data_IF_775673352929
#
_entry.id   IF_775673352929
#
_cell.length_a   1.000
_cell.length_b   1.000
_cell.length_c   1.000
_cell.angle_alpha   90.00
_cell.angle_beta   90.00
_cell.angle_gamma   90.00
#
_symmetry.space_group_name_H-M   'P 1'
#
loop_
_entity.id
_entity.type
_entity.pdbx_description
1 polymer ?
#
# COMPACT_ATOMS: atom_id res chain seq x y z
N UNK A 1 -13.66 1.44 -32.59
CA UNK A 1 -13.16 0.43 -32.28
C UNK A 1 -11.80 0.51 -31.00
N UNK A 2 -11.83 0.15 -29.51
CA UNK A 2 -10.81 0.07 -28.65
C UNK A 2 -10.00 -1.05 -28.93
N UNK A 3 -8.92 -0.71 -28.33
CA UNK A 3 -7.73 -2.10 -28.50
C UNK A 3 -8.17 -3.47 -27.86
N UNK A 4 -8.58 -4.21 -27.60
CA UNK A 4 -9.11 -5.13 -26.44
C UNK A 4 -8.08 -5.31 -25.85
N UNK A 5 -6.75 -4.54 -26.33
CA UNK A 5 -5.18 -4.92 -25.00
C UNK A 5 -5.88 -3.40 -24.59
N UNK A 6 -5.88 -2.63 -24.62
CA UNK A 6 -6.23 -1.07 -23.66
C UNK A 6 -7.09 -1.41 -22.99
N UNK A 7 -8.44 -2.26 -23.19
CA UNK A 7 -9.63 -2.81 -22.24
C UNK A 7 -8.85 -3.40 -21.10
N UNK A 8 -8.20 -5.07 -21.49
CA UNK A 8 -7.80 -5.24 -20.48
C UNK A 8 -6.65 -4.52 -19.27
N UNK A 9 -6.25 -3.88 -19.53
CA UNK A 9 -5.07 -3.02 -18.54
C UNK A 9 -5.93 -2.23 -17.83
N UNK A 10 -7.12 -1.28 -18.58
CA UNK A 10 -8.17 -0.71 -18.05
C UNK A 10 -8.43 -0.82 -16.82
N UNK A 11 -9.04 -2.43 -17.59
CA UNK A 11 -10.04 -3.07 -16.86
C UNK A 11 -8.96 -3.87 -15.45
N UNK A 12 -7.88 -4.10 -15.39
CA UNK A 12 -6.97 -4.45 -14.59
C UNK A 12 -6.67 -3.20 -13.50
N UNK A 13 -6.48 -2.27 -13.70
CA UNK A 13 -6.42 -0.88 -13.32
C UNK A 13 -7.57 -0.77 -12.49
N UNK A 14 -8.78 -0.65 -12.86
CA UNK A 14 -9.74 -0.71 -12.02
C UNK A 14 -10.50 -1.48 -11.35
N UNK A 15 -9.71 -2.74 -11.19
CA UNK A 15 -10.32 -3.72 -10.69
C UNK A 15 -9.45 -3.91 -9.43
N UNK A 16 -7.97 -3.51 -9.84
CA UNK A 16 -7.20 -3.09 -8.27
C UNK A 16 -8.00 -1.96 -7.51
N UNK A 17 -8.30 -1.21 -7.98
CA UNK A 17 -8.98 0.18 -7.00
C UNK A 17 -10.40 -0.19 -6.29
N UNK A 18 -10.90 -1.17 -7.42
CA UNK A 18 -12.22 -1.43 -7.05
C UNK A 18 -12.53 -2.70 -6.18
N UNK A 19 -11.41 -3.33 -5.87
CA UNK A 19 -11.05 -4.53 -5.38
C UNK A 19 -10.54 -4.09 -3.99
N UNK A 20 -9.68 -3.09 -4.02
CA UNK A 20 -9.11 -2.62 -2.63
C UNK A 20 -10.41 -1.69 -2.00
N UNK A 21 -11.24 -0.52 -2.57
CA UNK A 21 -12.17 0.17 -1.83
C UNK A 21 -12.78 -0.91 -1.41
N UNK A 22 -13.76 -1.96 -1.88
CA UNK A 22 -14.28 -3.15 -1.50
C UNK A 22 -14.48 -3.84 -0.11
N UNK A 23 -13.09 -4.40 -0.22
CA UNK A 23 -12.38 -4.85 0.72
C UNK A 23 -11.91 -4.15 1.99
N UNK A 24 -11.48 -2.72 1.76
CA UNK A 24 -11.58 -1.72 2.97
C UNK A 24 -12.30 -1.86 4.33
N UNK A 25 -13.60 -1.73 4.69
CA UNK A 25 -14.34 -1.97 5.36
C UNK A 25 -13.93 -3.24 5.94
N UNK A 26 -13.61 -4.11 5.57
CA UNK A 26 -13.37 -5.02 6.45
C UNK A 26 -12.03 -6.45 6.33
N UNK A 27 -11.11 -4.82 6.11
CA UNK A 27 -9.18 -5.14 6.29
C UNK A 27 -9.28 -6.27 7.97
N UNK A 28 -8.55 -7.22 7.92
CA UNK A 28 -7.72 -7.64 9.03
C UNK A 28 -9.04 -8.18 9.89
N UNK A 29 -10.28 -8.51 9.62
CA UNK A 29 -11.27 -9.72 10.28
C UNK A 29 -10.64 -10.80 10.38
N UNK A 30 -10.23 -11.55 11.89
CA UNK A 30 -10.01 -12.96 11.90
C UNK A 30 -10.73 -13.35 12.36
N UNK A 31 -11.85 -12.88 13.20
CA UNK A 31 -13.01 -13.65 13.52
C UNK A 31 -13.93 -13.22 12.87
N UNK A 32 -15.02 -14.47 11.92
CA UNK A 32 -15.60 -14.37 10.61
C UNK A 32 -17.08 -13.98 11.22
N UNK A 33 -16.93 -14.42 12.64
CA UNK A 33 -18.82 -13.75 13.07
C UNK A 33 -18.73 -12.88 13.27
N UNK A 34 -17.56 -11.88 14.25
CA UNK A 34 -17.61 -11.00 14.15
C UNK A 34 -17.74 -10.04 12.88
N UNK A 35 -16.74 -10.63 11.63
CA UNK A 35 -17.27 -9.66 10.56
C UNK A 35 -18.16 -10.29 9.79
N UNK A 36 -19.26 -10.71 10.11
CA UNK A 36 -20.50 -11.62 9.80
C UNK A 36 -22.02 -10.53 10.48
N UNK A 37 -21.69 -10.35 11.73
CA UNK A 37 -22.23 -9.17 12.87
C UNK A 37 -22.11 -7.84 12.37
N UNK A 38 -20.73 -7.88 12.08
CA UNK A 38 -20.81 -6.13 11.17
C UNK A 38 -21.22 -5.46 9.76
N UNK A 39 -20.67 -6.53 9.26
CA UNK A 39 -21.23 -6.55 7.81
C UNK A 39 -21.69 -7.11 6.89
N UNK A 40 -21.78 -8.52 7.21
CA UNK A 40 -22.79 -9.62 6.65
C UNK A 40 -22.34 -9.11 5.11
N UNK A 41 -23.09 -9.86 4.17
CA UNK A 41 -22.38 -9.85 3.07
C UNK A 41 -21.92 -8.13 2.23
N UNK A 42 -21.28 -8.13 2.03
CA UNK A 42 -20.46 -6.75 1.54
C UNK A 42 -20.52 -7.23 -0.48
N UNK A 43 -21.15 -6.06 -0.39
CA UNK A 43 -21.80 -6.14 -1.90
C UNK A 43 -21.78 -4.85 -2.36
N UNK A 44 -21.30 -3.80 -1.90
CA UNK A 44 -21.55 -2.13 -2.25
C UNK A 44 -20.15 -1.53 -1.07
N UNK A 45 -19.64 -0.61 -1.65
CA UNK A 45 -18.86 0.27 -1.04
C UNK A 45 -19.13 0.82 0.47
N UNK A 46 -18.83 0.59 1.59
CA UNK A 46 -19.18 0.66 2.55
C UNK A 46 -17.87 1.53 3.54
N UNK A 47 -18.42 2.21 4.65
CA UNK A 47 -17.42 3.07 5.26
C UNK A 47 -17.22 2.00 6.46
N UNK A 48 -15.67 2.22 7.16
CA UNK A 48 -15.38 1.45 8.03
C UNK A 48 -16.14 1.73 9.27
N UNK A 49 -16.37 0.40 9.70
CA UNK A 49 -16.85 0.67 11.29
C UNK A 49 -15.81 0.72 12.40
N UNK A 50 -16.15 1.90 13.17
CA UNK A 50 -15.31 2.07 14.52
C UNK A 50 -16.17 1.65 15.49
N UNK A 51 -16.55 0.75 16.66
CA UNK A 51 -15.02 -0.23 16.79
C UNK A 51 -14.50 -0.89 15.95
N UNK A 52 -13.42 -1.51 16.11
CA UNK A 52 -13.29 -2.46 15.37
C UNK A 52 -12.93 -3.87 16.03
N UNK A 53 -13.17 -5.02 16.47
CA UNK A 53 -13.27 -5.65 17.73
C UNK A 53 -11.62 -6.97 17.86
N UNK A 54 -11.74 -7.21 15.59
CA UNK A 54 -10.69 -7.67 15.41
C UNK A 54 -8.87 -7.06 15.78
N UNK A 55 -9.18 -5.79 15.74
CA UNK A 55 -7.79 -5.24 16.06
C UNK A 55 -6.77 -5.27 16.51
N UNK A 56 -5.82 -5.19 15.62
CA UNK A 56 -4.66 -5.82 16.47
C UNK A 56 -3.41 -4.23 16.15
N UNK A 57 -3.71 -3.19 16.27
CA UNK A 57 -3.31 -1.74 16.00
C UNK A 57 -2.76 -1.62 17.60
N UNK A 58 -3.55 -2.25 18.50
CA UNK A 58 -2.91 -1.87 20.18
C UNK A 58 -1.57 -2.77 20.10
N UNK A 59 -1.21 -3.64 19.37
CA UNK A 59 -0.16 -4.51 19.43
C UNK A 59 1.41 -4.18 18.36
N UNK A 60 0.51 -2.83 17.53
CA UNK A 60 1.69 -2.37 16.68
C UNK A 60 2.07 -0.99 17.27
N UNK A 61 3.65 -0.92 17.03
CA UNK A 61 4.09 0.51 17.21
C UNK A 61 5.40 0.72 16.17
N UNK A 62 5.50 2.04 16.20
CA UNK A 62 6.44 2.70 15.36
C UNK A 62 6.68 4.12 16.50
N UNK A 63 8.04 4.35 16.37
CA UNK A 63 8.54 5.29 16.94
C UNK A 63 9.60 5.75 15.53
N UNK A 64 9.47 7.09 14.55
CA UNK A 64 9.98 7.59 14.04
C UNK A 64 11.43 7.88 15.07
N UNK A 65 12.90 7.27 14.17
CA UNK A 65 13.66 8.21 14.55
C UNK A 65 14.43 9.58 14.89
N UNK A 66 13.37 10.06 13.62
CA UNK A 66 13.85 11.51 13.77
C UNK A 66 12.78 12.33 12.68
N UNK A 67 12.16 13.46 12.51
CA UNK A 67 11.32 14.03 11.42
C UNK A 67 11.40 13.45 10.38
N UNK A 68 12.37 12.94 9.80
CA UNK A 68 12.57 11.89 8.14
C UNK A 68 12.02 11.09 8.19
N UNK A 69 11.61 9.83 9.42
CA UNK A 69 11.24 8.86 9.66
C UNK A 69 9.30 9.00 9.70
N UNK A 70 8.95 9.98 10.04
CA UNK A 70 7.89 10.52 10.65
C UNK A 70 6.48 10.25 9.03
N UNK A 71 5.89 9.60 9.74
CA UNK A 71 4.80 9.07 8.65
C UNK A 71 3.42 8.49 9.18
N UNK A 72 3.26 8.55 10.39
CA UNK A 72 2.04 8.43 11.01
C UNK A 72 1.44 9.90 11.38
N UNK A 73 2.07 10.63 11.52
CA UNK A 73 1.41 12.79 11.78
C UNK A 73 0.37 11.87 12.46
N UNK A 74 -0.50 12.60 12.17
CA UNK A 74 -1.84 12.60 12.97
C UNK A 74 -2.39 11.10 13.43
N UNK A 75 -2.14 10.15 12.97
CA UNK A 75 -2.70 8.58 13.09
C UNK A 75 -1.88 7.97 14.63
N UNK A 76 -0.68 8.77 14.68
CA UNK A 76 0.34 8.26 15.38
C UNK A 76 -0.91 8.15 17.15
N UNK A 77 -1.25 8.79 17.26
CA UNK A 77 -2.50 9.00 18.53
C UNK A 77 -3.32 7.74 18.50
N UNK A 78 -3.63 7.51 18.24
CA UNK A 78 -4.50 6.17 17.94
C UNK A 78 -3.65 4.49 18.22
N UNK A 79 -2.19 4.56 17.90
CA UNK A 79 -1.53 3.09 17.87
C UNK A 79 -1.51 2.90 19.49
N UNK A 80 -1.20 1.86 19.43
CA UNK A 80 -1.05 1.01 20.92
C UNK A 80 -3.04 1.03 21.38
N UNK A 81 -3.87 1.64 20.77
CA UNK A 81 -5.30 1.43 20.73
C UNK A 81 -6.18 0.58 20.79
N UNK A 82 -6.83 -0.03 21.68
CA UNK A 82 -7.91 -1.15 21.11
C UNK A 82 -9.36 -0.56 20.51
N UNK A 83 -9.30 -1.52 19.39
CA UNK A 83 -10.97 -1.39 19.06
C UNK A 83 -10.53 -0.53 17.95
N UNK A 84 -9.54 -0.01 16.97
CA UNK A 84 -9.32 1.28 16.08
C UNK A 84 -9.40 0.02 14.97
N UNK A 85 -10.60 0.86 13.95
CA UNK A 85 -10.36 0.34 13.00
C UNK A 85 -9.05 0.91 12.39
N UNK A 86 -8.46 -0.28 11.03
CA UNK A 86 -7.19 0.41 10.51
C UNK A 86 -7.33 1.84 9.47
N UNK A 87 -8.41 1.89 9.07
CA UNK A 87 -9.00 2.88 8.07
C UNK A 87 -10.17 3.86 7.90
N UNK A 88 -9.84 3.80 9.96
CA UNK A 88 -11.26 4.84 10.61
C UNK A 88 -11.71 5.72 9.95
N UNK A 89 -10.66 6.42 9.11
CA UNK A 89 -10.78 7.91 8.56
C UNK A 89 -11.41 7.76 6.86
N UNK A 90 -11.29 6.55 5.82
CA UNK A 90 -11.34 6.73 5.16
C UNK A 90 -12.99 6.60 4.65
N UNK A 91 -13.68 7.09 3.25
CA UNK A 91 -14.79 7.17 2.98
C UNK A 91 -15.44 5.96 2.63
N UNK A 92 -16.56 5.59 2.42
CA UNK A 92 -16.56 4.43 1.57
C UNK A 92 -16.39 5.03 -0.08
N UNK A 93 -15.74 3.65 -0.64
CA UNK A 93 -14.91 3.46 -1.92
C UNK A 93 -13.98 4.45 -1.71
N UNK A 94 -13.34 4.85 -1.09
CA UNK A 94 -11.66 5.34 -0.90
C UNK A 94 -10.99 3.94 -0.90
N UNK A 95 -9.82 4.36 -1.63
CA UNK A 95 -8.65 3.37 -1.67
C UNK A 95 -7.59 3.47 -0.22
N UNK A 96 -6.94 2.53 0.49
CA UNK A 96 -6.35 2.14 1.16
C UNK A 96 -4.51 2.66 0.63
N UNK A 97 -3.59 3.28 1.96
CA UNK A 97 -2.37 3.26 1.37
C UNK A 97 -1.73 2.77 0.34
N UNK A 98 -1.88 1.56 0.44
CA UNK A 98 -1.32 0.75 -0.50
C UNK A 98 -1.89 0.98 -2.02
N UNK A 99 -2.78 1.30 -2.61
CA UNK A 99 -3.46 2.16 -3.91
C UNK A 99 -2.87 3.16 -4.17
N UNK A 100 -3.10 3.70 -3.08
CA UNK A 100 -2.58 5.11 -2.90
C UNK A 100 -1.31 5.46 -3.52
N UNK A 101 -0.31 4.52 -2.73
CA UNK A 101 1.26 4.71 -3.37
C UNK A 101 1.17 3.44 -5.02
N UNK A 102 0.51 2.87 -5.41
CA UNK A 102 0.35 2.39 -6.47
C UNK A 102 0.21 3.44 -7.55
N UNK A 103 -0.94 4.45 -7.27
CA UNK A 103 -1.28 5.59 -8.14
C UNK A 103 -0.11 6.11 -8.19
N UNK A 104 0.92 7.03 -7.19
CA UNK A 104 2.65 7.28 -6.96
C UNK A 104 3.28 6.38 -8.20
N UNK A 105 3.12 5.44 -8.50
CA UNK A 105 3.81 4.83 -9.37
C UNK A 105 3.49 4.39 -10.44
N UNK A 106 2.12 4.86 -10.71
CA UNK A 106 1.48 5.11 -12.17
C UNK A 106 1.63 6.50 -12.57
N UNK A 107 1.54 7.56 -12.01
CA UNK A 107 1.74 9.05 -12.13
C UNK A 107 3.41 8.87 -12.57
N UNK A 108 4.43 8.29 -11.76
CA UNK A 108 5.78 8.19 -11.91
C UNK A 108 5.98 7.52 -13.68
N UNK A 109 5.85 6.34 -13.81
CA UNK A 109 5.20 5.82 -15.59
C UNK A 109 4.79 6.61 -16.25
N UNK A 110 4.03 7.55 -15.87
CA UNK A 110 2.97 8.47 -16.76
C UNK A 110 3.88 9.58 -17.48
N UNK A 111 4.58 10.17 -16.40
CA UNK A 111 5.82 11.37 -16.64
C UNK A 111 6.90 11.12 -17.01
N UNK A 112 7.38 10.39 -17.06
CA UNK A 112 8.91 9.62 -17.65
C UNK A 112 8.87 8.67 -18.72
N UNK A 113 7.51 7.89 -18.97
CA UNK A 113 7.50 7.40 -20.13
C UNK A 113 7.83 5.74 -19.81
N UNK A 114 8.26 5.75 -18.35
CA UNK A 114 9.15 4.18 -17.83
C UNK A 114 9.38 4.11 -16.65
N UNK A 115 9.70 3.09 -16.17
CA UNK A 115 9.63 2.74 -14.48
C UNK A 115 11.00 2.97 -14.60
N UNK A 116 10.78 4.45 -13.44
CA UNK A 116 12.40 5.24 -13.01
C UNK A 116 12.13 5.05 -11.44
N UNK A 117 12.99 4.36 -10.65
CA UNK A 117 13.32 3.76 -9.40
C UNK A 117 13.19 5.25 -8.39
N UNK A 118 14.06 5.98 -8.73
CA UNK A 118 14.76 7.36 -8.54
C UNK A 118 13.35 8.25 -8.55
N UNK A 119 12.43 8.01 -9.35
CA UNK A 119 11.26 9.30 -9.70
C UNK A 119 10.59 8.65 -8.44
N UNK A 120 10.27 7.41 -8.92
CA UNK A 120 9.15 6.45 -7.65
C UNK A 120 9.80 6.87 -6.20
N UNK A 121 10.98 6.52 -5.92
CA UNK A 121 11.41 6.72 -4.53
C UNK A 121 11.36 8.62 -4.03
N UNK A 122 11.42 9.24 -4.84
CA UNK A 122 11.59 10.95 -4.92
C UNK A 122 9.74 11.19 -4.38
N UNK A 123 8.36 10.69 -4.88
CA UNK A 123 7.16 10.44 -4.68
C UNK A 123 7.03 9.92 -3.40
N UNK A 124 7.12 8.87 -3.34
CA UNK A 124 7.02 8.18 -2.28
C UNK A 124 7.57 8.59 -0.87
N UNK A 125 8.88 9.01 -0.93
CA UNK A 125 9.17 10.10 0.55
C UNK A 125 8.14 10.89 0.52
N UNK A 126 8.52 11.85 -0.46
CA UNK A 126 7.12 13.12 -0.28
C UNK A 126 6.14 12.97 -0.10
N UNK A 127 5.44 11.39 -0.54
CA UNK A 127 4.06 10.92 0.14
C UNK A 127 3.99 10.72 1.80
N UNK A 128 4.51 10.11 1.77
CA UNK A 128 4.74 9.35 3.19
C UNK A 128 5.35 10.19 4.37
N UNK A 129 6.12 11.59 3.99
CA UNK A 129 6.30 12.42 4.99
C UNK A 129 5.86 13.60 4.78
N UNK A 130 4.82 14.06 4.14
CA UNK A 130 4.02 15.11 4.08
C UNK A 130 2.95 14.73 4.98
N UNK A 131 2.35 15.95 5.71
CA UNK A 131 1.28 15.55 7.21
C UNK A 131 0.09 15.62 5.65
N UNK A 132 -0.86 14.71 6.36
CA UNK A 132 -2.19 14.83 5.41
C UNK A 132 -2.40 14.47 4.12
N UNK A 133 -0.88 13.50 3.55
CA UNK A 133 -1.41 13.28 2.34
C UNK A 133 -1.85 11.95 2.16
N UNK A 134 -2.17 11.17 3.56
CA UNK A 134 -2.83 10.20 3.48
C UNK A 134 -3.88 10.17 5.05
N UNK A 135 -4.78 9.44 4.87
CA UNK A 135 -5.45 9.08 6.49
C UNK A 135 -5.67 7.77 6.81
N UNK A 136 -4.65 6.85 6.07
CA UNK A 136 -4.67 5.47 6.81
C UNK A 136 -4.61 5.79 8.33
N UNK A 137 -5.37 4.73 9.11
CA UNK A 137 -4.64 4.88 10.83
C UNK A 137 -3.21 3.52 10.80
N UNK A 138 -3.49 2.56 9.71
CA UNK A 138 -2.29 1.59 10.03
C UNK A 138 -1.51 1.49 9.07
N UNK A 139 -0.52 1.62 8.84
CA UNK A 139 0.76 1.87 8.38
C UNK A 139 1.78 0.21 8.41
N UNK A 140 1.68 -0.75 7.33
CA UNK A 140 1.83 -1.83 7.34
C UNK A 140 3.85 -1.52 7.58
N UNK A 141 4.31 -3.06 8.13
CA UNK A 141 5.78 -3.10 8.68
C UNK A 141 6.63 -3.04 7.43
N UNK A 142 6.45 -3.48 6.33
CA UNK A 142 7.52 -3.03 4.95
C UNK A 142 7.45 -1.13 5.23
N UNK A 143 6.63 -0.71 5.16
CA UNK A 143 7.03 0.99 4.63
C UNK A 143 7.33 1.63 6.26
N UNK A 144 6.92 1.09 7.66
CA UNK A 144 7.42 1.43 8.54
C UNK A 144 9.05 1.28 9.03
N UNK A 145 9.34 0.08 8.57
CA UNK A 145 10.89 -0.29 8.47
C UNK A 145 11.58 0.08 7.40
N UNK A 146 11.15 0.70 6.36
CA UNK A 146 11.75 1.50 5.19
C UNK A 146 11.94 3.20 5.63
N UNK A 147 11.50 3.60 6.17
CA UNK A 147 11.21 4.83 6.90
C UNK A 147 11.95 5.02 8.24
N UNK A 148 12.05 3.83 8.69
CA UNK A 148 13.11 4.19 10.31
C UNK A 148 14.60 3.70 9.36
N UNK A 149 14.78 3.09 8.74
CA UNK A 149 16.05 3.03 7.73
C UNK A 149 16.35 4.22 6.86
N UNK A 150 15.69 4.82 6.59
CA UNK A 150 15.71 6.29 5.68
C UNK A 150 15.94 7.35 6.92
N UNK A 151 15.50 7.10 7.99
CA UNK A 151 15.42 8.18 8.75
C UNK A 151 16.99 7.87 9.65
N UNK A 152 17.51 7.27 9.61
CA UNK A 152 19.06 6.55 10.27
C UNK A 152 19.96 6.85 9.02
N UNK A 153 19.64 7.20 7.99
CA UNK A 153 20.93 7.73 7.07
C UNK A 153 21.00 6.99 5.91
N UNK A 154 20.56 5.67 5.88
CA UNK A 154 20.33 4.90 4.79
C UNK A 154 19.93 5.24 3.59
N UNK A 155 20.68 5.29 2.22
CA UNK A 155 19.96 5.57 0.82
C UNK A 155 18.45 4.86 0.74
N UNK A 156 17.74 5.96 -0.01
CA UNK A 156 16.87 5.19 -0.15
C UNK A 156 16.29 3.52 -0.81
N UNK A 157 17.19 3.26 -1.94
CA UNK A 157 17.57 1.63 -2.26
C UNK A 157 17.85 1.12 -1.84
N UNK A 158 17.95 1.35 -0.28
CA UNK A 158 18.76 0.24 0.56
C UNK A 158 17.95 0.45 2.17
N UNK A 159 16.33 1.13 1.75
CA UNK A 159 15.89 0.96 3.05
C UNK A 159 14.99 -0.32 3.32
N UNK A 160 14.82 -0.85 1.73
CA UNK A 160 13.60 -2.03 2.39
C UNK A 160 14.61 -3.05 3.05
N UNK A 161 13.65 -3.74 3.82
CA UNK A 161 13.98 -5.40 4.72
C UNK A 161 13.49 -6.39 4.34
N UNK A 162 13.90 -7.42 4.32
CA UNK A 162 12.91 -9.06 3.87
C UNK A 162 12.19 -9.09 4.92
N UNK A 163 10.93 -9.37 3.74
CA UNK A 163 9.77 -9.16 4.64
C UNK A 163 8.57 -10.60 4.09
N UNK A 164 7.61 -11.13 5.18
CA UNK A 164 7.00 -11.87 4.97
C UNK A 164 5.68 -12.07 4.17
N UNK A 165 5.16 -10.72 4.30
CA UNK A 165 3.99 -10.64 4.06
C UNK A 165 3.93 -10.34 2.10
N UNK A 166 2.92 -10.29 2.05
CA UNK A 166 2.69 -10.30 0.03
C UNK A 166 2.12 -9.16 -0.32
N UNK A 167 1.98 -8.15 0.74
CA UNK A 167 1.43 -7.09 0.45
C UNK A 167 2.52 -6.43 -0.41
N UNK A 168 3.89 -6.59 -0.70
CA UNK A 168 4.47 -5.86 -1.95
C UNK A 168 4.15 -6.04 -3.04
N UNK A 169 3.15 -7.13 -3.92
CA UNK A 169 2.83 -7.54 -4.64
C UNK A 169 1.62 -6.53 -5.49
N UNK A 170 0.76 -5.59 -4.49
CA UNK A 170 0.16 -5.03 -5.10
C UNK A 170 1.16 -3.95 -5.61
N UNK A 171 2.18 -3.30 -5.69
CA UNK A 171 2.80 -2.90 -6.52
C UNK A 171 3.36 -2.87 -8.18
N UNK A 172 3.04 -4.46 -7.99
CA UNK A 172 3.51 -5.14 -9.08
C UNK A 172 2.32 -4.74 -10.66
N UNK A 173 1.05 -4.68 -10.19
CA UNK A 173 0.06 -4.76 -11.09
C UNK A 173 0.37 -3.76 -12.21
N UNK A 174 0.39 -2.24 -11.53
CA UNK A 174 1.21 -1.19 -12.34
C UNK A 174 1.89 -1.50 -13.59
N UNK A 175 2.68 -1.96 -13.16
CA UNK A 175 4.18 -2.33 -13.42
C UNK A 175 3.95 -3.39 -14.42
N UNK A 176 3.07 -4.32 -14.52
CA UNK A 176 2.57 -5.50 -15.33
C UNK A 176 1.39 -5.02 -16.51
N UNK A 177 0.66 -4.05 -16.24
CA UNK A 177 -0.08 -3.27 -17.26
C UNK A 177 1.00 -2.94 -18.00
N UNK A 178 1.91 -1.65 -17.45
CA UNK A 178 2.66 -1.12 -18.59
C UNK A 178 3.48 -1.58 -19.36
N UNK A 179 3.94 -2.79 -18.66
CA UNK A 179 4.94 -3.33 -19.47
C UNK A 179 4.61 -5.20 -20.57
N UNK A 180 2.93 -4.95 -20.04
CA UNK A 180 2.18 -6.20 -20.60
C UNK A 180 2.61 -7.10 -22.02
N UNK A 181 3.14 -6.40 -22.89
CA UNK A 181 3.64 -7.01 -24.38
C UNK A 181 5.06 -7.40 -24.20
N UNK A 182 5.90 -6.60 -22.77
CA UNK A 182 7.21 -6.76 -23.03
C UNK A 182 7.73 -7.57 -21.78
N UNK A 183 7.32 -9.02 -21.64
CA UNK A 183 7.42 -9.73 -20.52
C UNK A 183 9.10 -9.67 -19.89
N UNK A 184 10.51 -9.68 -20.46
CA UNK A 184 11.38 -9.67 -19.28
C UNK A 184 11.41 -7.69 -18.95
N UNK A 185 10.65 -7.11 -19.43
CA UNK A 185 10.79 -5.21 -18.67
C UNK A 185 9.58 -5.78 -17.54
N UNK A 186 8.87 -6.16 -17.93
CA UNK A 186 8.22 -6.41 -16.80
C UNK A 186 8.29 -7.10 -15.25
N UNK A 187 9.17 -8.20 -16.09
CA UNK A 187 10.35 -8.84 -14.92
C UNK A 187 11.20 -7.83 -14.19
N UNK A 188 12.07 -7.32 -14.95
CA UNK A 188 13.48 -6.28 -14.11
C UNK A 188 12.59 -5.50 -13.66
N UNK A 189 11.48 -4.64 -14.11
CA UNK A 189 11.01 -3.47 -13.29
C UNK A 189 9.95 -4.13 -12.31
N UNK A 190 9.52 -5.39 -12.20
CA UNK A 190 8.57 -5.73 -10.82
C UNK A 190 9.81 -6.16 -10.30
N UNK A 191 11.05 -6.56 -10.44
CA UNK A 191 11.76 -6.69 -9.46
C UNK A 191 12.68 -5.67 -8.48
N UNK A 192 12.99 -4.69 -9.54
CA UNK A 192 13.36 -3.52 -9.05
C UNK A 192 12.81 -3.11 -7.93
N UNK A 193 11.55 -2.40 -8.30
CA UNK A 193 9.73 -2.16 -7.55
C UNK A 193 10.09 -3.23 -6.43
N UNK A 194 9.94 -4.30 -6.20
CA UNK A 194 9.90 -5.12 -5.37
C UNK A 194 10.79 -5.16 -4.31
N UNK A 195 12.03 -5.12 -4.55
CA UNK A 195 13.35 -4.62 -4.14
C UNK A 195 13.58 -3.30 -3.06
N UNK A 196 12.80 -2.73 -3.17
CA UNK A 196 13.08 -1.27 -2.41
C UNK A 196 12.27 -1.32 -1.15
N UNK A 197 10.99 -1.86 -1.15
CA UNK A 197 10.06 -2.16 0.39
C UNK A 197 10.52 -3.93 0.62
N UNK A 198 10.11 -4.91 0.07
CA UNK A 198 10.77 -6.15 0.18
C UNK A 198 11.89 -6.98 -0.71
N UNK A 199 12.66 -6.51 -0.49
CA UNK A 199 13.95 -7.44 -1.12
C UNK A 199 14.05 -8.63 -0.54
N UNK A 200 14.57 -9.91 -0.86
CA UNK A 200 14.64 -11.11 -0.61
C UNK A 200 14.09 -12.32 -1.60
N UNK A 201 14.89 -12.90 -1.67
CA UNK A 201 14.37 -14.46 -2.61
C UNK A 201 12.91 -14.70 -2.63
N UNK A 202 12.49 -14.95 -1.38
CA UNK A 202 11.32 -15.23 -1.08
C UNK A 202 10.08 -14.87 -2.19
N UNK A 203 10.09 -13.34 -1.95
CA UNK A 203 9.04 -12.18 -2.20
C UNK A 203 9.52 -12.36 -4.15
N UNK A 204 10.84 -12.64 -4.42
CA UNK A 204 11.37 -12.41 -6.39
C UNK A 204 11.01 -13.47 -6.83
N UNK A 205 10.51 -14.67 -5.83
CA UNK A 205 10.02 -15.87 -6.08
C UNK A 205 8.46 -16.17 -6.38
N UNK A 206 7.87 -15.61 -5.78
CA UNK A 206 6.26 -15.49 -5.65
C UNK A 206 5.77 -14.41 -6.29
#
# INVERSE_FOLDING_TARGET
MTNPIHARSHDALYGLCIGDALAMPVHWYYNRQALHDDYGRVTDYLAPRNSHPDSILWRSSYAAPNSKGEILHDQAQYWGQKGIHYHQFLKAGENTLNVKICRLLIESINQTGRYETDDFLRRYIAFMTTPGSHQDTYIEECHRNFFANYARGLSPHRCGVEEKHIGGLVGMVPVAVFYFNRPDQVREAALAHLALTHPGLKMETA
#
